data_IF_054857651687
#
_entry.id   IF_054857651687
#
_cell.length_a   1.000
_cell.length_b   1.000
_cell.length_c   1.000
_cell.angle_alpha   90.00
_cell.angle_beta   90.00
_cell.angle_gamma   90.00
#
_symmetry.space_group_name_H-M   'P 1'
#
loop_
_entity.id
_entity.type
_entity.pdbx_description
1 polymer ?
#
# COMPACT_ATOMS: atom_id res chain seq x y z
N UNK A 1 17.50 -6.44 15.24
CA UNK A 1 16.93 -5.90 13.97
C UNK A 1 17.18 -6.49 12.93
N UNK A 2 15.38 -6.94 13.00
CA UNK A 2 15.42 -8.17 12.01
C UNK A 2 14.84 -7.92 10.32
N UNK A 3 15.11 -8.35 9.57
CA UNK A 3 14.66 -8.19 8.23
C UNK A 3 13.61 -8.96 8.04
N UNK A 4 12.53 -8.13 7.51
CA UNK A 4 11.29 -9.09 7.40
C UNK A 4 10.52 -8.71 5.91
N UNK A 5 10.53 -9.55 5.36
CA UNK A 5 9.87 -9.69 4.34
C UNK A 5 8.22 -9.63 4.01
N UNK A 6 7.48 -8.99 3.65
CA UNK A 6 6.14 -8.28 3.51
C UNK A 6 5.63 -8.98 2.34
N UNK A 7 4.64 -10.05 2.19
CA UNK A 7 3.66 -10.26 1.25
C UNK A 7 2.54 -9.16 1.46
N UNK A 8 1.62 -8.84 0.31
CA UNK A 8 0.80 -7.96 0.18
C UNK A 8 -0.19 -8.75 -0.51
N UNK A 9 -1.02 -9.20 -0.19
CA UNK A 9 -2.31 -9.95 -0.55
C UNK A 9 -3.10 -9.42 -0.97
N UNK A 10 -4.34 -10.23 -2.21
CA UNK A 10 -5.27 -9.30 -2.42
C UNK A 10 -6.39 -9.67 -1.60
N UNK A 11 -7.27 -8.48 -1.32
CA UNK A 11 -7.44 -7.48 -2.52
C UNK A 11 -6.72 -5.91 -2.19
N UNK A 12 -5.74 -5.90 -0.97
CA UNK A 12 -5.11 -4.73 -1.35
C UNK A 12 -4.01 -4.93 -2.64
N UNK A 13 -3.31 -6.01 -2.96
CA UNK A 13 -2.55 -5.90 -3.66
C UNK A 13 -3.21 -5.49 -5.01
N UNK A 14 -4.45 -6.19 -5.28
CA UNK A 14 -5.03 -5.13 -6.96
C UNK A 14 -5.32 -4.04 -6.60
N UNK A 15 -5.99 -3.54 -5.76
CA UNK A 15 -5.60 -1.88 -5.30
C UNK A 15 -4.81 -1.18 -5.71
N UNK A 16 -3.53 -1.61 -5.37
CA UNK A 16 -2.42 -1.11 -5.80
C UNK A 16 -1.86 -0.86 -7.16
N UNK A 17 -1.74 -2.68 -7.77
CA UNK A 17 -1.98 -3.01 -8.83
C UNK A 17 -2.78 -1.98 -10.18
N UNK A 18 -4.21 -1.74 -9.65
CA UNK A 18 -4.93 -1.21 -10.06
C UNK A 18 -4.65 0.67 -10.41
N UNK A 19 -4.20 1.23 -9.14
CA UNK A 19 -3.46 2.58 -9.09
C UNK A 19 -2.03 2.97 -9.87
N UNK A 20 -1.64 2.21 -10.22
CA UNK A 20 -0.08 1.65 -11.29
C UNK A 20 -0.11 2.85 -12.73
N UNK A 21 0.85 3.69 -12.23
CA UNK A 21 0.05 4.89 -13.66
C UNK A 21 1.67 4.82 -14.39
N UNK A 22 2.56 4.06 -14.20
CA UNK A 22 3.89 4.75 -14.96
C UNK A 22 4.09 3.47 -15.42
N UNK A 23 4.25 2.51 -14.43
CA UNK A 23 5.42 0.99 -14.99
C UNK A 23 4.85 -0.08 -15.49
N UNK A 24 5.18 -0.79 -16.44
CA UNK A 24 4.38 -2.35 -17.27
C UNK A 24 5.31 -2.95 -16.42
N UNK A 25 5.97 -2.91 -15.55
CA UNK A 25 6.83 -4.40 -14.43
C UNK A 25 8.04 -3.81 -14.17
N UNK A 26 9.00 -4.19 -13.14
CA UNK A 26 8.98 -3.75 -12.12
C UNK A 26 10.03 -2.76 -10.88
N UNK A 27 10.25 -1.72 -11.99
CA UNK A 27 11.48 -0.72 -11.11
C UNK A 27 10.73 0.29 -10.53
N UNK A 28 9.68 0.72 -10.57
CA UNK A 28 9.16 1.76 -10.25
C UNK A 28 8.36 1.45 -8.94
N UNK A 29 8.33 0.50 -8.85
CA UNK A 29 7.61 0.71 -7.03
C UNK A 29 6.69 1.04 -6.59
N UNK A 30 6.69 1.32 -5.23
CA UNK A 30 5.68 3.02 -4.85
C UNK A 30 5.51 3.86 -5.58
N UNK A 31 6.84 4.58 -6.66
CA UNK A 31 6.56 5.49 -7.06
C UNK A 31 6.18 5.34 -8.14
N UNK A 32 5.98 4.47 -8.43
CA UNK A 32 4.72 3.36 -9.66
C UNK A 32 3.27 4.17 -9.45
N UNK A 33 2.62 4.22 -8.52
CA UNK A 33 1.57 3.54 -7.86
C UNK A 33 0.97 5.65 -7.41
N UNK A 34 0.03 5.89 -7.96
CA UNK A 34 -1.21 6.47 -7.89
C UNK A 34 -1.81 6.68 -6.61
N UNK A 35 -1.25 7.67 -5.43
CA UNK A 35 -2.68 8.06 -4.59
C UNK A 35 -3.37 8.88 -4.36
N UNK A 36 -3.95 9.12 -5.73
CA UNK A 36 -4.64 9.89 -5.99
C UNK A 36 -6.27 9.37 -5.92
N UNK A 37 -6.94 10.33 -5.01
CA UNK A 37 -8.42 9.84 -4.50
C UNK A 37 -9.53 8.99 -5.19
N UNK A 38 -9.18 10.00 -6.23
CA UNK A 38 -10.42 9.89 -7.24
C UNK A 38 -9.88 8.39 -8.53
N UNK A 39 -8.81 7.92 -8.13
CA UNK A 39 -8.55 6.58 -8.82
C UNK A 39 -8.63 5.63 -7.86
N UNK A 40 -8.26 5.76 -6.56
CA UNK A 40 -8.60 4.97 -5.78
C UNK A 40 -10.20 4.85 -5.03
N UNK A 41 -10.76 5.67 -5.41
CA UNK A 41 -12.49 5.44 -5.43
C UNK A 41 -12.90 4.52 -6.61
N UNK A 42 -12.64 4.92 -7.63
CA UNK A 42 -12.73 4.38 -8.94
C UNK A 42 -12.90 2.86 -8.86
N UNK A 43 -11.31 2.28 -8.21
CA UNK A 43 -10.98 1.14 -7.60
C UNK A 43 -12.34 0.74 -6.55
N UNK A 44 -12.07 1.34 -5.85
CA UNK A 44 -13.55 1.15 -4.47
C UNK A 44 -14.81 0.52 -5.12
N UNK A 45 -15.12 1.69 -5.61
CA UNK A 45 -16.81 1.27 -6.52
C UNK A 45 -16.78 -0.12 -7.71
N UNK A 46 -15.68 -0.44 -7.92
CA UNK A 46 -15.17 -2.05 -8.96
C UNK A 46 -15.33 -2.85 -8.04
N UNK A 47 -14.76 -3.05 -7.03
CA UNK A 47 -15.01 -4.15 -5.97
C UNK A 47 -15.67 -4.46 -4.71
N UNK A 48 -16.46 -3.24 -4.52
CA UNK A 48 -17.49 -2.85 -3.56
C UNK A 48 -17.00 -3.04 -1.93
N UNK A 49 -17.71 -2.76 -1.00
CA UNK A 49 -17.41 -2.29 0.17
C UNK A 49 -16.75 -3.69 0.91
N UNK A 50 -17.41 -4.45 0.54
CA UNK A 50 -16.43 -5.97 1.38
C UNK A 50 -15.27 -5.99 0.70
N UNK A 51 -14.48 -6.10 -0.49
CA UNK A 51 -12.93 -6.05 -0.70
C UNK A 51 -12.12 -4.89 -0.10
N UNK A 52 -13.19 -3.49 -0.23
CA UNK A 52 -12.62 -2.83 0.47
C UNK A 52 -11.97 -2.37 1.86
N UNK A 53 -13.22 -3.12 3.11
CA UNK A 53 -13.09 -3.12 4.39
C UNK A 53 -11.57 -4.15 4.25
N UNK A 54 -11.61 -5.55 3.46
CA UNK A 54 -10.52 -6.10 3.60
C UNK A 54 -9.67 -5.58 3.65
N UNK A 55 -8.98 -4.99 2.30
CA UNK A 55 -7.92 -4.52 1.71
C UNK A 55 -7.74 -3.01 2.86
N UNK A 56 -8.08 -2.38 3.65
CA UNK A 56 -7.95 -1.54 4.78
C UNK A 56 -7.37 -2.80 6.08
N UNK A 57 -8.64 -3.81 6.17
CA UNK A 57 -7.49 -4.57 7.05
C UNK A 57 -5.81 -4.76 7.10
N UNK A 58 -6.00 -5.44 5.82
CA UNK A 58 -4.50 -6.10 5.31
C UNK A 58 -3.44 -4.50 5.47
N UNK A 59 -4.32 -3.64 4.61
CA UNK A 59 -3.30 -2.48 5.18
C UNK A 59 -2.50 -1.96 6.22
N UNK A 60 -3.79 -1.65 7.32
CA UNK A 60 -3.39 -1.53 8.56
C UNK A 60 -2.40 -2.21 9.38
N UNK A 61 -2.56 -4.10 9.13
CA UNK A 61 -1.52 -4.72 9.44
C UNK A 61 0.08 -4.59 8.78
N UNK A 62 -0.16 -4.27 7.98
CA UNK A 62 1.36 -3.97 6.90
C UNK A 62 1.89 -2.43 7.38
N UNK A 63 0.97 -1.42 7.57
CA UNK A 63 1.25 -0.69 8.70
C UNK A 63 1.64 -0.69 10.20
N UNK A 64 1.65 -1.48 11.13
CA UNK A 64 1.84 -1.64 12.01
C UNK A 64 3.20 -2.06 12.17
N UNK A 65 3.56 -3.49 11.39
CA UNK A 65 4.52 -4.00 10.65
C UNK A 65 5.60 -3.26 10.26
N UNK A 66 5.23 -2.13 9.55
CA UNK A 66 6.32 -1.18 9.30
C UNK A 66 6.60 0.00 10.23
N UNK A 67 5.70 0.59 11.18
CA UNK A 67 5.76 0.71 12.28
C UNK A 67 6.95 0.62 13.53
N UNK A 68 6.95 -0.81 13.39
CA UNK A 68 7.59 -1.36 14.20
C UNK A 68 9.25 -1.35 13.87
N UNK A 69 9.98 -0.93 14.58
CA UNK A 69 11.25 -0.09 14.93
C UNK A 69 12.07 -1.24 15.19
N UNK A 70 11.91 -2.30 15.64
CA UNK A 70 12.53 -3.73 15.93
C UNK A 70 12.69 -4.57 14.18
N UNK A 71 11.49 -4.10 13.70
CA UNK A 71 12.24 -4.90 11.72
C UNK A 71 12.47 -3.81 11.09
N UNK A 72 13.38 -4.32 10.06
CA UNK A 72 13.35 -3.66 8.72
C UNK A 72 12.52 -4.29 7.67
N UNK A 73 11.82 -3.25 7.22
CA UNK A 73 11.18 -4.06 6.39
C UNK A 73 11.38 -4.26 4.53
N UNK A 74 11.14 -5.77 4.26
CA UNK A 74 11.54 -5.15 2.65
C UNK A 74 10.26 -5.50 2.07
N UNK A 75 9.88 -5.34 0.67
CA UNK A 75 8.70 -5.57 -0.16
C UNK A 75 9.14 -5.97 -1.34
N UNK A 76 9.12 -7.13 -2.13
CA UNK A 76 9.32 -7.26 -3.52
C UNK A 76 8.35 -6.35 -4.63
N UNK A 77 7.34 -6.71 -3.98
CA UNK A 77 6.14 -6.40 -4.82
C UNK A 77 5.89 -4.57 -4.94
N UNK A 78 6.30 -4.11 -3.62
CA UNK A 78 6.83 -2.68 -4.05
C UNK A 78 7.60 -2.34 -4.09
N UNK A 79 8.58 -3.02 -4.62
CA UNK A 79 10.34 -2.73 -3.96
C UNK A 79 10.83 -1.61 -3.34
N UNK A 80 10.65 -1.97 -2.47
CA UNK A 80 10.95 -1.10 -1.05
C UNK A 80 11.66 -2.02 -0.21
N UNK A 81 12.45 -1.08 0.56
CA UNK A 81 13.30 -1.47 1.85
C UNK A 81 13.80 -0.37 2.72
N UNK A 82 12.88 -0.62 4.30
CA UNK A 82 13.71 0.39 5.17
C UNK A 82 15.02 0.62 5.84
N UNK A 83 16.08 0.52 4.74
CA UNK A 83 17.04 0.45 5.45
C UNK A 83 17.19 1.41 6.70
N UNK A 84 16.66 3.13 6.54
CA UNK A 84 16.72 3.65 7.63
C UNK A 84 15.09 4.60 7.65
N UNK A 85 15.16 5.35 8.82
CA UNK A 85 14.09 6.11 9.22
C UNK A 85 13.56 7.21 7.95
N UNK A 86 14.46 7.26 7.01
CA UNK A 86 13.64 7.77 5.73
C UNK A 86 12.82 6.98 4.89
N UNK A 87 13.82 6.17 4.49
CA UNK A 87 12.46 4.96 3.51
C UNK A 87 11.98 4.14 4.67
N UNK A 88 12.15 4.15 5.65
CA UNK A 88 10.75 3.78 6.50
C UNK A 88 9.56 4.86 6.68
N UNK A 89 9.91 6.16 6.76
CA UNK A 89 9.17 7.03 6.68
C UNK A 89 8.07 7.57 5.34
N UNK A 90 8.96 7.36 3.94
CA UNK A 90 8.54 7.11 2.78
C UNK A 90 7.49 5.95 2.87
N UNK A 91 7.56 4.92 2.79
CA UNK A 91 6.89 3.91 2.89
C UNK A 91 5.35 4.04 3.86
N UNK A 92 5.92 4.67 5.03
CA UNK A 92 4.58 4.69 5.96
C UNK A 92 3.76 5.82 5.23
N UNK A 93 4.29 6.91 4.54
CA UNK A 93 3.38 8.39 3.89
C UNK A 93 2.50 7.57 2.47
N UNK A 94 3.10 6.87 2.26
CA UNK A 94 2.43 5.97 0.90
C UNK A 94 1.57 5.12 1.74
N UNK A 95 1.52 4.28 2.42
CA UNK A 95 0.86 3.70 2.73
C UNK A 95 -0.64 4.25 3.75
N UNK A 96 -0.48 5.43 4.51
CA UNK A 96 -1.36 6.47 4.97
C UNK A 96 -2.03 7.26 4.00
N UNK A 97 -1.36 7.53 2.35
CA UNK A 97 -2.26 8.01 1.97
C UNK A 97 -3.08 7.15 1.00
N UNK A 98 -2.57 6.03 1.11
CA UNK A 98 -3.84 4.99 0.49
C UNK A 98 -4.66 4.69 0.93
N UNK A 99 -4.37 4.32 2.17
CA UNK A 99 -5.59 4.15 3.45
C UNK A 99 -6.94 5.34 3.21
N UNK A 100 -6.01 6.69 3.33
CA UNK A 100 -7.12 7.78 3.22
C UNK A 100 -7.74 7.58 1.83
N UNK A 101 -7.72 7.02 1.11
CA UNK A 101 -8.01 7.09 -0.29
C UNK A 101 -9.04 6.19 -0.36
N UNK A 102 -8.62 4.82 0.17
CA UNK A 102 -9.87 3.30 0.66
C UNK A 102 -10.80 4.22 1.54
N UNK A 103 -10.59 5.08 2.64
CA UNK A 103 -11.00 4.98 3.62
C UNK A 103 -12.37 6.27 3.01
N UNK A 104 -12.55 6.89 2.13
CA UNK A 104 -13.36 8.04 1.68
C UNK A 104 -14.02 7.64 0.36
N UNK A 105 -13.16 6.29 -0.30
CA UNK A 105 -14.19 5.40 -0.95
C UNK A 105 -15.01 4.32 -0.43
N UNK A 106 -15.40 4.02 0.91
CA UNK A 106 -15.54 3.24 1.24
C UNK A 106 -17.22 4.38 2.00
N UNK A 107 -17.00 5.13 2.02
CA UNK A 107 -18.19 6.47 2.55
C UNK A 107 -19.26 6.55 1.51
N UNK A 108 -18.58 6.73 0.20
CA UNK A 108 -19.34 6.93 -1.15
C UNK A 108 -20.24 6.04 -1.79
#
# INVERSE_FOLDING_TARGET
>A
MVDVSVEIPPPLSKGIIFCEVECVRPCCGIDAVSTDPALIETWCRQVGSVAVAEARLQLAELIEVVEDRSHRVTSTFLNHYTHDDPARRQLLDFLAAFDAGLAAGDAS
#
